data_IF_159662801801
#
_entry.id   IF_159662801801
#
_cell.length_a   1.000
_cell.length_b   1.000
_cell.length_c   1.000
_cell.angle_alpha   90.00
_cell.angle_beta   90.00
_cell.angle_gamma   90.00
#
_symmetry.space_group_name_H-M   'P 1'
#
loop_
_entity.id
_entity.type
_entity.pdbx_description
1 polymer ?
#
# COMPACT_ATOMS: atom_id res chain seq x y z
N UNK A 1 6.82 -23.52 4.18
CA UNK A 1 5.57 -24.17 3.44
C UNK A 1 5.20 -24.28 2.56
N UNK A 2 5.48 -25.05 1.39
CA UNK A 2 4.88 -24.55 0.29
C UNK A 2 3.50 -25.66 -0.43
N UNK A 3 2.68 -24.63 0.28
CA UNK A 3 1.15 -25.82 0.34
C UNK A 3 0.21 -25.55 -0.65
N UNK A 4 0.51 -24.30 -1.70
CA UNK A 4 -0.31 -24.13 -2.69
C UNK A 4 0.40 -24.44 -4.25
N UNK A 5 1.53 -25.74 -3.99
CA UNK A 5 1.83 -25.56 -5.75
C UNK A 5 2.41 -24.34 -6.16
N UNK A 6 3.18 -23.10 -5.71
CA UNK A 6 4.13 -22.31 -6.56
C UNK A 6 5.08 -23.42 -7.78
N UNK A 7 4.51 -22.47 -8.50
CA UNK A 7 5.47 -22.96 -9.84
C UNK A 7 6.85 -22.50 -9.56
N UNK A 8 7.72 -22.85 -10.32
CA UNK A 8 9.02 -22.29 -10.71
C UNK A 8 9.42 -20.69 -10.34
N UNK A 9 8.66 -20.41 -11.50
CA UNK A 9 8.78 -19.08 -11.48
C UNK A 9 8.03 -18.18 -10.59
N UNK A 10 7.07 -18.39 -9.79
CA UNK A 10 6.72 -17.74 -8.82
C UNK A 10 7.36 -18.23 -7.22
N UNK A 11 7.87 -19.23 -7.54
CA UNK A 11 8.54 -19.53 -6.38
C UNK A 11 10.31 -18.47 -6.50
N UNK A 12 10.72 -18.85 -7.48
CA UNK A 12 12.17 -17.72 -7.56
C UNK A 12 11.75 -16.20 -7.29
N UNK A 13 10.24 -15.40 -7.78
CA UNK A 13 9.89 -14.24 -7.37
C UNK A 13 9.82 -13.99 -5.88
N UNK A 14 9.44 -14.95 -5.11
CA UNK A 14 9.57 -14.96 -3.83
C UNK A 14 10.76 -15.42 -3.04
N UNK A 15 11.18 -15.69 -3.57
CA UNK A 15 12.62 -16.07 -2.58
C UNK A 15 13.65 -14.47 -3.42
N UNK A 16 13.23 -14.32 -4.58
CA UNK A 16 14.48 -12.79 -4.21
C UNK A 16 13.89 -11.64 -3.59
N UNK A 17 12.37 -11.35 -3.05
CA UNK A 17 12.09 -10.49 -2.80
C UNK A 17 12.24 -11.00 -1.23
N UNK A 18 12.17 -12.03 -1.08
CA UNK A 18 12.97 -12.29 0.86
C UNK A 18 14.01 -12.57 1.17
N UNK A 19 14.99 -12.38 -0.24
CA UNK A 19 16.35 -12.43 0.38
C UNK A 19 17.03 -10.68 0.10
N UNK A 20 16.38 -10.03 -0.88
CA UNK A 20 16.35 -8.79 -0.97
C UNK A 20 15.89 -8.10 0.79
N UNK A 21 14.50 -8.30 0.83
CA UNK A 21 13.79 -8.01 2.26
C UNK A 21 15.17 -8.66 3.99
N UNK A 22 15.71 -9.55 3.72
CA UNK A 22 16.60 -10.18 4.57
C UNK A 22 18.01 -9.49 4.55
N UNK A 23 18.42 -9.01 3.16
CA UNK A 23 19.98 -8.24 3.05
C UNK A 23 19.69 -6.80 2.82
N UNK A 24 18.93 -5.93 2.83
CA UNK A 24 18.56 -5.05 1.87
C UNK A 24 17.46 -4.11 3.21
N UNK A 25 16.48 -4.58 4.03
CA UNK A 25 16.18 -4.03 4.88
C UNK A 25 15.85 -4.40 6.19
N UNK A 26 15.97 -5.20 6.58
CA UNK A 26 15.74 -5.82 8.09
C UNK A 26 16.98 -5.59 8.45
N UNK A 27 18.19 -5.41 8.28
CA UNK A 27 19.42 -4.63 9.03
C UNK A 27 19.30 -3.77 9.67
N UNK A 28 18.02 -2.27 8.67
CA UNK A 28 18.29 -1.02 8.75
C UNK A 28 17.01 -0.63 9.20
N UNK A 29 16.04 -1.51 9.22
CA UNK A 29 14.45 -1.09 9.35
C UNK A 29 14.06 -0.51 11.03
N UNK A 30 14.94 -0.95 12.05
CA UNK A 30 14.97 -0.40 13.28
C UNK A 30 15.76 1.22 13.37
N UNK A 31 17.20 1.22 12.70
CA UNK A 31 17.45 2.56 12.40
C UNK A 31 16.66 3.49 11.69
N UNK A 32 16.29 3.54 10.42
CA UNK A 32 15.34 4.02 9.71
C UNK A 32 14.10 4.43 10.57
N UNK A 33 13.07 3.51 11.25
CA UNK A 33 12.19 4.08 11.99
C UNK A 33 13.06 5.09 12.95
N UNK A 34 13.56 4.78 13.53
CA UNK A 34 14.27 6.11 14.41
C UNK A 34 14.36 7.42 14.11
N UNK A 35 15.52 7.21 13.28
CA UNK A 35 16.18 8.46 12.12
C UNK A 35 15.40 8.89 11.41
N UNK A 36 13.87 8.63 10.96
CA UNK A 36 12.78 9.06 10.39
C UNK A 36 13.71 8.89 9.01
N UNK A 37 14.55 8.12 8.38
CA UNK A 37 15.27 8.04 7.29
C UNK A 37 14.60 7.56 6.16
N UNK A 38 14.10 7.98 5.14
CA UNK A 38 13.45 7.40 3.93
C UNK A 38 14.68 6.72 2.81
N UNK A 39 14.53 5.46 3.13
CA UNK A 39 15.96 5.15 2.44
C UNK A 39 15.18 4.77 0.54
N UNK A 40 15.76 5.72 0.19
CA UNK A 40 15.15 5.93 -1.59
C UNK A 40 16.44 5.34 -2.77
N UNK A 41 17.52 5.20 -1.86
CA UNK A 41 18.43 4.29 -2.88
C UNK A 41 17.97 2.86 -2.49
N UNK A 42 17.78 2.62 -1.42
CA UNK A 42 17.52 1.19 -1.57
C UNK A 42 16.13 0.78 -2.36
N UNK A 43 15.14 1.89 -2.35
CA UNK A 43 14.45 1.31 -2.95
C UNK A 43 13.94 1.46 -4.92
N UNK A 44 15.56 2.69 -5.12
CA UNK A 44 15.78 2.24 -6.42
C UNK A 44 16.52 0.49 -6.75
N UNK A 45 17.23 0.04 -5.36
CA UNK A 45 17.74 -1.50 -5.65
C UNK A 45 16.63 -2.36 -6.06
N UNK A 46 15.55 -2.42 -5.18
CA UNK A 46 14.15 -2.63 -5.57
C UNK A 46 13.94 -2.81 -6.69
N UNK A 47 14.02 -1.37 -7.56
CA UNK A 47 13.47 -1.40 -8.85
C UNK A 47 14.62 -1.93 -9.99
N UNK A 48 15.93 -2.05 -9.63
CA UNK A 48 16.36 -3.16 -10.56
C UNK A 48 16.63 -4.33 -10.22
N UNK A 49 15.49 -4.74 -9.50
CA UNK A 49 14.89 -6.24 -9.40
C UNK A 49 13.35 -6.29 -9.81
N UNK A 50 12.90 -5.26 -10.35
CA UNK A 50 11.34 -5.46 -10.87
C UNK A 50 10.41 -4.67 -10.08
N UNK A 51 10.78 -4.71 -9.01
CA UNK A 51 9.56 -4.38 -7.90
C UNK A 51 8.96 -2.61 -7.98
N UNK A 52 9.29 -2.12 -8.53
CA UNK A 52 9.07 -1.03 -8.51
C UNK A 52 7.73 -0.82 -9.81
N UNK A 53 7.64 -1.18 -10.55
CA UNK A 53 6.20 -1.81 -11.64
C UNK A 53 6.22 -3.17 -12.09
N UNK A 54 5.42 -3.45 -10.84
CA UNK A 54 5.56 -5.09 -10.61
C UNK A 54 4.53 -5.93 -11.92
N UNK A 55 2.98 -4.78 -11.87
CA UNK A 55 2.33 -5.38 -12.46
C UNK A 55 2.22 -4.44 -14.05
N UNK A 56 2.78 -3.37 -13.77
CA UNK A 56 2.97 -2.45 -15.56
C UNK A 56 3.04 -3.25 -16.65
N UNK A 57 2.70 -2.92 -17.55
CA UNK A 57 3.19 -3.79 -19.17
C UNK A 57 4.70 -3.48 -19.53
N UNK A 58 5.31 -4.93 -19.87
CA UNK A 58 6.53 -5.03 -20.36
C UNK A 58 6.80 -3.67 -21.18
N UNK A 59 6.13 -3.73 -22.57
CA UNK A 59 6.43 -3.02 -23.16
C UNK A 59 6.65 -1.49 -23.02
N UNK A 60 6.66 -1.02 -21.71
CA UNK A 60 6.96 -0.01 -21.04
C UNK A 60 8.04 0.02 -20.09
N UNK A 61 8.58 -1.28 -20.16
CA UNK A 61 9.30 -1.51 -18.82
C UNK A 61 8.99 -1.75 -17.20
N UNK A 62 7.55 -2.24 -17.76
CA UNK A 62 6.62 -3.28 -16.28
C UNK A 62 7.34 -4.67 -16.32
N UNK A 63 7.07 -5.03 -14.92
CA UNK A 63 7.72 -6.89 -15.04
C UNK A 63 6.25 -7.04 -15.25
N UNK A 64 5.09 -6.17 -16.01
CA UNK A 64 4.31 -8.09 -16.56
C UNK A 64 3.79 -8.95 -15.64
N UNK A 65 4.14 -8.69 -14.07
CA UNK A 65 3.62 -9.75 -12.94
C UNK A 65 2.25 -9.19 -12.88
N UNK A 66 1.58 -10.83 -12.16
CA UNK A 66 -0.07 -10.64 -11.93
C UNK A 66 0.07 -9.70 -10.30
N UNK A 67 -1.09 -9.98 -10.21
CA UNK A 67 -0.98 -9.14 -8.38
C UNK A 67 -1.25 -10.30 -7.56
N UNK A 68 -1.58 -11.19 -8.18
CA UNK A 68 -1.03 -12.34 -7.04
C UNK A 68 0.43 -12.43 -6.67
N UNK A 69 1.17 -12.25 -7.58
CA UNK A 69 3.01 -12.21 -7.66
C UNK A 69 3.01 -11.52 -6.63
N UNK A 70 2.52 -9.82 -7.08
CA UNK A 70 2.91 -8.59 -6.32
C UNK A 70 2.35 -8.75 -4.89
N UNK A 71 1.36 -9.13 -4.27
CA UNK A 71 0.88 -9.83 -3.00
C UNK A 71 1.96 -10.42 -2.34
N UNK A 72 2.15 -11.60 -2.96
CA UNK A 72 3.96 -12.52 -2.74
C UNK A 72 4.93 -11.42 -1.93
N UNK A 73 5.53 -11.16 -3.36
CA UNK A 73 6.29 -9.74 -3.19
C UNK A 73 6.19 -8.98 -2.10
N UNK A 74 5.18 -8.09 -1.95
CA UNK A 74 4.82 -7.36 -0.84
C UNK A 74 4.61 -8.23 0.79
N UNK A 75 4.20 -9.56 0.92
CA UNK A 75 4.03 -9.93 2.16
C UNK A 75 5.79 -9.94 2.66
N UNK A 76 6.69 -10.05 1.72
CA UNK A 76 8.32 -10.90 1.89
C UNK A 76 8.77 -9.86 2.20
N UNK A 77 8.46 -8.38 1.56
CA UNK A 77 9.36 -7.22 1.74
C UNK A 77 8.73 -7.11 3.04
N UNK A 78 7.60 -6.95 3.67
CA UNK A 78 6.98 -6.56 4.28
C UNK A 78 7.30 -7.60 5.98
N UNK A 79 8.19 -8.13 6.09
CA UNK A 79 8.94 -9.30 6.90
C UNK A 79 10.26 -8.62 7.69
N UNK A 80 10.61 -7.81 6.69
CA UNK A 80 11.44 -7.36 7.17
C UNK A 80 11.02 -5.67 7.73
N UNK A 81 10.73 -4.83 7.05
CA UNK A 81 9.77 -3.34 7.04
C UNK A 81 8.58 -3.42 6.56
N UNK A 82 7.39 -3.59 7.23
CA UNK A 82 6.06 -2.78 6.62
C UNK A 82 6.00 -1.76 6.45
N UNK A 83 6.56 -0.42 6.56
CA UNK A 83 6.67 1.11 6.19
C UNK A 83 7.46 0.97 4.62
N UNK A 84 8.29 0.68 4.24
CA UNK A 84 8.92 0.34 3.13
C UNK A 84 8.69 -0.15 2.16
N UNK A 85 7.87 -1.24 2.66
CA UNK A 85 7.01 -2.29 1.44
C UNK A 85 5.57 -1.64 1.35
N UNK A 86 5.08 -1.00 2.19
CA UNK A 86 4.13 0.17 1.93
C UNK A 86 4.18 1.16 1.12
N UNK A 87 5.60 1.56 1.25
CA UNK A 87 5.38 3.37 0.06
C UNK A 87 5.76 2.46 -1.33
N UNK A 88 6.04 1.55 -1.11
CA UNK A 88 6.55 0.55 -2.53
C UNK A 88 5.55 0.38 -3.52
N UNK A 89 4.39 0.04 -2.32
CA UNK A 89 3.07 -0.95 -2.86
C UNK A 89 2.73 0.49 -3.24
N UNK A 90 2.73 1.91 -2.54
CA UNK A 90 2.28 3.49 -3.42
C UNK A 90 2.47 3.36 -4.39
N UNK A 91 3.92 3.30 -4.89
CA UNK A 91 4.43 3.97 -5.89
C UNK A 91 4.23 2.89 -7.17
N UNK A 92 4.06 1.91 -7.01
CA UNK A 92 4.04 0.33 -7.98
C UNK A 92 1.92 1.10 -8.06
N UNK A 93 1.25 1.77 -7.29
CA UNK A 93 -0.24 2.06 -7.76
C UNK A 93 -0.14 3.15 -8.65
N UNK A 94 0.75 3.98 -8.59
CA UNK A 94 0.93 5.35 -9.30
C UNK A 94 1.28 4.92 -10.90
N UNK A 95 2.59 3.73 -10.82
CA UNK A 95 2.82 3.49 -12.04
C UNK A 95 1.78 2.54 -13.01
N UNK A 96 0.88 2.13 -12.09
CA UNK A 96 0.13 1.40 -12.86
C UNK A 96 -1.08 2.13 -13.26
N UNK A 97 -1.76 3.40 -12.63
CA UNK A 97 -2.65 4.16 -12.85
C UNK A 97 -1.67 5.21 -14.11
N UNK A 98 -0.66 5.11 -13.85
CA UNK A 98 -0.12 6.12 -15.58
C UNK A 98 -0.31 4.98 -16.63
N UNK A 99 0.58 3.84 -16.18
CA UNK A 99 0.54 2.96 -16.92
C UNK A 99 -1.05 2.50 -17.74
N UNK A 100 -2.31 1.91 -17.44
CA UNK A 100 -3.65 1.82 -17.30
C UNK A 100 -4.24 2.79 -17.94
N UNK A 101 -4.37 3.59 -17.90
CA UNK A 101 -5.11 5.16 -17.60
C UNK A 101 -4.52 6.06 -18.55
N UNK A 102 -2.96 6.26 -18.62
CA UNK A 102 -2.28 7.21 -19.54
C UNK A 102 -2.85 7.24 -20.34
N UNK A 103 -2.35 7.98 -21.79
CA UNK A 103 -2.53 8.34 -23.29
C UNK A 103 -0.90 7.28 -22.98
N UNK A 104 -0.72 6.81 -24.97
CA UNK A 104 0.14 6.59 -25.40
C UNK A 104 1.57 6.89 -25.10
N UNK A 105 1.60 8.81 -25.09
CA UNK A 105 2.24 9.10 -24.61
C UNK A 105 3.12 9.29 -23.53
N UNK A 106 1.62 9.62 -22.47
CA UNK A 106 1.95 9.42 -21.14
C UNK A 106 2.54 8.31 -20.35
N UNK A 107 1.90 7.34 -21.14
CA UNK A 107 2.26 5.76 -20.87
C UNK A 107 4.33 5.56 -21.07
N UNK A 108 4.51 6.06 -22.02
CA UNK A 108 6.00 6.40 -22.82
C UNK A 108 6.96 7.16 -22.24
N UNK A 109 6.27 8.21 -21.61
CA UNK A 109 7.00 9.55 -20.83
C UNK A 109 7.04 8.80 -19.18
N UNK A 110 6.25 8.18 -18.64
CA UNK A 110 6.28 8.58 -17.42
C UNK A 110 6.86 6.69 -16.93
N UNK A 111 6.58 5.81 -17.28
CA UNK A 111 6.45 4.68 -16.81
C UNK A 111 7.85 3.88 -17.19
N UNK A 112 8.54 4.02 -17.85
CA UNK A 112 9.79 3.30 -17.72
C UNK A 112 10.78 4.31 -16.73
N UNK A 113 10.42 5.59 -16.30
CA UNK A 113 11.01 6.58 -15.52
C UNK A 113 10.84 5.82 -13.51
N UNK A 114 9.27 5.61 -14.04
CA UNK A 114 8.58 5.25 -12.36
C UNK A 114 8.96 3.29 -12.34
N UNK A 115 9.45 2.88 -13.12
CA UNK A 115 9.47 0.72 -13.31
C UNK A 115 10.99 1.39 -13.00
N UNK A 116 12.23 2.36 -12.96
CA UNK A 116 13.53 2.10 -12.43
C UNK A 116 13.54 3.05 -11.37
N UNK A 117 12.26 3.80 -10.88
CA UNK A 117 12.53 4.88 -10.10
C UNK A 117 13.75 5.93 -10.13
N UNK A 118 13.91 5.60 -11.64
CA UNK A 118 14.30 7.55 -11.93
C UNK A 118 13.48 8.45 -10.92
N UNK A 119 12.28 8.57 -11.61
CA UNK A 119 11.00 9.27 -10.79
C UNK A 119 10.20 8.50 -9.63
N UNK A 120 10.61 9.05 -8.17
CA UNK A 120 9.48 8.39 -7.48
C UNK A 120 8.24 9.00 -7.18
N UNK A 121 6.98 8.12 -7.09
CA UNK A 121 5.61 8.76 -7.32
C UNK A 121 4.76 8.65 -6.14
N UNK A 122 4.15 9.37 -5.89
CA UNK A 122 2.69 9.63 -4.56
C UNK A 122 1.92 9.58 -4.89
N UNK A 123 0.49 8.96 -4.47
CA UNK A 123 -0.84 9.65 -4.80
C UNK A 123 -1.24 10.56 -3.92
N UNK A 124 -2.00 11.34 -4.35
CA UNK A 124 -2.91 12.65 -4.14
C UNK A 124 -4.18 12.84 -3.89
N UNK A 125 -5.84 11.47 -3.07
CA UNK A 125 -6.34 12.07 -3.41
C UNK A 125 -7.09 12.82 -1.98
N UNK A 126 -6.66 12.19 -0.56
CA UNK A 126 -6.99 12.83 0.85
C UNK A 126 -6.81 14.40 0.85
N UNK A 127 -7.75 14.91 1.15
CA UNK A 127 -7.79 16.18 1.77
C UNK A 127 -8.36 16.31 3.17
N UNK A 128 -8.16 17.43 3.64
CA UNK A 128 -8.06 17.69 5.12
C UNK A 128 -10.01 17.48 5.45
N UNK A 129 -10.61 17.57 4.55
CA UNK A 129 -12.45 17.92 4.74
C UNK A 129 -12.71 16.29 3.83
N UNK A 130 -11.84 15.82 3.51
CA UNK A 130 -12.34 14.85 2.72
C UNK A 130 -11.87 13.11 2.50
N UNK A 131 -11.56 12.59 3.67
CA UNK A 131 -11.14 11.46 3.50
C UNK A 131 -11.58 10.12 3.28
N UNK A 132 -12.41 9.16 4.41
CA UNK A 132 -13.51 8.34 3.83
C UNK A 132 -15.07 8.79 2.61
N UNK A 133 -15.07 10.11 2.45
CA UNK A 133 -16.19 10.49 1.67
C UNK A 133 -15.10 11.07 0.50
N UNK A 134 -14.13 10.37 -0.28
CA UNK A 134 -13.39 11.17 -1.40
C UNK A 134 -13.99 11.65 -2.49
N UNK A 135 -14.86 11.58 -2.54
CA UNK A 135 -15.76 11.95 -3.93
C UNK A 135 -16.15 13.52 -3.38
N UNK A 136 -15.94 13.93 -1.94
CA UNK A 136 -16.31 15.66 -1.79
C UNK A 136 -15.16 16.22 -1.67
N UNK A 137 -14.08 15.73 -2.33
CA UNK A 137 -12.84 16.71 -2.72
C UNK A 137 -12.68 17.83 -3.24
N UNK A 138 -12.17 19.02 -2.84
CA UNK A 138 -12.40 20.13 -2.90
C UNK A 138 -11.07 20.91 -3.73
N UNK A 139 -10.32 19.81 -3.73
CA UNK A 139 -9.13 20.56 -4.49
C UNK A 139 -9.39 20.82 -6.16
N UNK A 140 -9.53 21.77 -6.89
CA UNK A 140 -9.72 22.12 -8.21
C UNK A 140 -8.68 22.24 -8.79
N UNK A 141 -9.25 21.83 -10.46
CA UNK A 141 -8.56 22.00 -11.76
C UNK A 141 -9.25 22.72 -12.90
N UNK A 142 -9.02 23.95 -12.92
CA UNK A 142 -9.67 24.79 -14.10
C UNK A 142 -8.93 25.19 -14.98
N UNK A 143 -9.46 24.89 -16.56
CA UNK A 143 -9.00 24.96 -17.84
C UNK A 143 -9.10 26.33 -18.01
N UNK A 144 -7.44 26.57 -18.44
CA UNK A 144 -7.18 28.01 -18.94
C UNK A 144 -6.17 27.46 -20.17
N UNK A 145 -6.92 27.92 -21.51
CA UNK A 145 -6.62 27.17 -22.86
C UNK A 145 -6.40 25.93 -22.82
N UNK A 146 -4.66 25.73 -22.84
CA UNK A 146 -4.04 24.64 -23.36
C UNK A 146 -3.16 24.03 -22.12
N UNK A 147 -4.20 24.59 -20.65
CA UNK A 147 -3.77 24.40 -19.11
C UNK A 147 -4.75 23.98 -18.33
N UNK A 148 -4.33 23.47 -17.23
CA UNK A 148 -5.47 23.45 -16.20
C UNK A 148 -4.43 24.21 -14.97
N UNK A 149 -5.02 24.88 -14.51
CA UNK A 149 -4.79 25.85 -12.59
C UNK A 149 -5.80 24.42 -11.49
N UNK A 150 -4.20 24.42 -10.99
CA UNK A 150 -4.88 23.25 -9.50
C UNK A 150 -4.67 24.05 -8.53
N UNK A 151 -5.64 23.93 -7.46
CA UNK A 151 -5.76 24.73 -6.26
C UNK A 151 -6.31 24.31 -5.73
N UNK A 152 -5.73 23.78 -3.94
CA UNK A 152 -6.30 22.91 -3.29
C UNK A 152 -5.02 22.74 -2.17
N UNK A 153 -5.39 21.50 -1.27
CA UNK A 153 -4.38 20.69 -0.36
C UNK A 153 -4.74 19.76 -0.22
N UNK A 154 -3.79 18.49 -0.38
CA UNK A 154 -3.86 16.90 0.01
C UNK A 154 -3.32 17.02 1.09
N UNK A 155 -3.85 15.72 1.97
CA UNK A 155 -3.48 15.65 3.60
C UNK A 155 -2.82 14.19 3.54
N UNK A 156 -1.82 13.82 4.53
CA UNK A 156 -1.83 12.48 4.58
C UNK A 156 -0.84 11.78 3.04
N UNK A 157 -0.26 12.59 2.58
CA UNK A 157 0.55 12.09 1.28
C UNK A 157 1.95 11.29 1.77
N UNK A 158 1.94 10.36 1.86
CA UNK A 158 3.08 9.36 1.77
C UNK A 158 4.12 9.63 0.68
N UNK A 159 5.29 10.47 0.80
CA UNK A 159 6.84 10.52 -0.01
C UNK A 159 6.33 12.23 -0.30
N UNK A 160 5.17 12.75 0.37
CA UNK A 160 5.33 14.18 0.26
C UNK A 160 6.85 15.00 0.22
N UNK A 161 7.17 16.34 -1.01
CA UNK A 161 8.46 16.68 -0.34
C UNK A 161 9.79 16.07 -1.18
N UNK A 162 9.45 14.68 -1.01
CA UNK A 162 10.83 13.52 -2.07
C UNK A 162 10.10 13.16 -2.94
N UNK A 163 8.98 12.39 -2.98
CA UNK A 163 8.43 12.40 -4.98
C UNK A 163 8.88 12.84 -5.01
N UNK A 164 9.40 12.28 -6.76
CA UNK A 164 9.29 13.46 -7.97
C UNK A 164 8.09 14.05 -8.69
N UNK A 165 7.12 12.77 -8.71
CA UNK A 165 6.07 12.89 -9.08
C UNK A 165 4.53 12.79 -7.94
N UNK A 166 3.44 13.34 -8.31
CA UNK A 166 2.22 13.37 -8.11
C UNK A 166 1.16 12.70 -8.71
N UNK A 167 0.52 11.54 -8.72
CA UNK A 167 -0.82 11.53 -8.98
C UNK A 167 -2.45 12.18 -8.57
N UNK A 168 -3.02 13.34 -8.80
CA UNK A 168 -3.44 14.16 -7.76
C UNK A 168 -4.76 14.07 -8.80
N UNK A 169 -5.62 13.55 -7.75
CA UNK A 169 -7.38 13.86 -8.29
C UNK A 169 -7.60 15.30 -7.79
N UNK A 170 -8.15 15.79 -8.70
CA UNK A 170 -8.75 17.89 -8.58
C UNK A 170 -10.07 17.33 -9.59
N UNK A 171 -10.71 18.18 -9.29
CA UNK A 171 -12.08 18.46 -9.37
C UNK A 171 -12.06 19.64 -10.55
N UNK A 172 -12.43 19.25 -11.68
CA UNK A 172 -12.64 19.96 -13.10
C UNK A 172 -14.06 20.25 -13.40
N UNK A 173 -14.95 19.56 -12.93
CA UNK A 173 -16.26 19.92 -13.16
C UNK A 173 -17.06 19.67 -11.71
N UNK A 174 -18.56 19.74 -11.87
CA UNK A 174 -19.57 19.92 -10.52
C UNK A 174 -19.17 18.92 -9.51
N UNK A 175 -19.98 18.60 -8.56
CA UNK A 175 -20.14 18.12 -7.52
C UNK A 175 -20.21 16.82 -8.25
N UNK A 176 -19.35 15.30 -6.92
CA UNK A 176 -19.96 14.09 -6.82
C UNK A 176 -18.46 13.44 -8.12
N UNK A 177 -18.36 12.14 -7.96
CA UNK A 177 -17.51 11.48 -8.42
C UNK A 177 -17.10 11.77 -9.93
N UNK A 178 -18.40 12.20 -10.86
CA UNK A 178 -18.36 12.68 -12.39
C UNK A 178 -17.20 13.91 -12.41
N UNK A 179 -17.57 14.89 -11.14
CA UNK A 179 -16.72 15.74 -11.49
C UNK A 179 -14.88 15.94 -11.54
N UNK A 180 -14.14 14.57 -11.16
CA UNK A 180 -13.00 14.43 -10.50
C UNK A 180 -12.14 14.16 -12.00
N UNK A 181 -11.08 14.66 -11.96
CA UNK A 181 -9.76 13.93 -13.01
C UNK A 181 -8.96 13.30 -11.83
N UNK A 182 -8.17 12.71 -12.83
CA UNK A 182 -6.65 12.75 -11.93
C UNK A 182 -5.60 13.35 -13.20
N UNK A 183 -4.65 13.81 -12.50
CA UNK A 183 -3.14 14.67 -13.07
C UNK A 183 -2.00 14.10 -12.81
N UNK A 184 -1.08 13.93 -13.56
CA UNK A 184 0.63 13.93 -13.50
C UNK A 184 0.71 14.94 -12.91
N UNK A 185 1.59 15.34 -11.86
CA UNK A 185 1.91 16.66 -11.51
C UNK A 185 3.96 16.43 -10.83
N UNK A 186 4.41 17.17 -11.71
CA UNK A 186 5.92 17.28 -11.07
C UNK A 186 6.47 17.81 -10.15
N UNK A 187 7.15 17.28 -9.02
CA UNK A 187 7.34 18.29 -7.73
C UNK A 187 7.46 19.50 -8.18
N UNK A 188 8.43 19.88 -9.39
CA UNK A 188 9.18 21.44 -9.45
C UNK A 188 8.09 22.00 -10.04
N UNK A 189 6.75 21.76 -10.36
CA UNK A 189 5.94 22.78 -10.76
C UNK A 189 5.68 24.07 -9.82
N UNK A 190 5.54 25.40 -10.57
CA UNK A 190 5.55 26.14 -9.65
C UNK A 190 4.75 26.57 -9.11
N UNK A 191 4.23 27.11 -7.81
CA UNK A 191 2.99 27.35 -6.99
C UNK A 191 2.88 26.14 -6.26
N UNK A 192 3.47 24.58 -6.22
CA UNK A 192 3.36 23.32 -5.60
C UNK A 192 4.39 23.69 -4.14
N UNK A 193 3.76 23.22 -3.15
CA UNK A 193 4.92 23.20 -1.85
C UNK A 193 4.27 22.14 -0.72
N UNK A 194 5.11 21.90 -0.29
CA UNK A 194 5.18 20.79 1.01
C UNK A 194 4.86 21.51 2.33
N UNK A 195 4.08 20.58 3.34
CA UNK A 195 3.86 20.92 4.81
C UNK A 195 4.62 20.33 5.17
N UNK A 196 5.23 20.86 6.60
CA UNK A 196 6.08 19.70 7.71
C UNK A 196 5.17 18.36 7.98
N UNK A 197 6.41 17.11 7.47
CA UNK A 197 6.26 15.93 8.13
C UNK A 197 4.84 15.96 9.57
N UNK A 198 4.69 15.05 9.17
CA UNK A 198 3.62 14.38 10.14
C UNK A 198 4.48 13.67 11.21
N UNK A 199 4.01 13.98 12.71
CA UNK A 199 4.53 13.42 13.82
C UNK A 199 3.26 11.99 13.96
N UNK A 200 3.54 10.70 13.37
CA UNK A 200 3.44 9.46 13.55
C UNK A 200 3.46 9.13 14.40
N UNK A 201 2.35 7.72 15.08
CA UNK A 201 3.02 6.83 15.70
C UNK A 201 3.88 5.42 14.91
N UNK A 202 3.77 5.62 13.87
CA UNK A 202 4.66 4.25 12.54
C UNK A 202 4.29 4.71 11.50
N UNK A 203 5.45 4.26 10.48
CA UNK A 203 5.36 4.74 9.41
C UNK A 203 6.84 5.89 9.35
N UNK A 204 7.48 5.38 10.35
CA UNK A 204 8.44 6.71 10.44
C UNK A 204 9.81 6.77 9.10
N UNK A 205 9.76 5.86 8.27
CA UNK A 205 10.54 5.45 7.81
C UNK A 205 10.75 5.90 6.07
N UNK A 206 9.16 6.54 6.23
CA UNK A 206 8.49 7.28 5.11
C UNK A 206 8.20 8.92 5.64
N UNK A 207 8.55 10.02 4.34
CA UNK A 207 7.89 10.76 5.09
C UNK A 207 6.44 10.87 4.66
N UNK A 208 5.84 11.68 5.53
CA UNK A 208 3.64 12.11 4.89
C UNK A 208 3.94 13.56 5.08
N UNK A 209 3.17 14.01 4.66
CA UNK A 209 2.50 15.69 4.31
C UNK A 209 1.42 15.94 4.11
N UNK A 210 1.45 17.36 4.08
CA UNK A 210 0.67 18.03 2.91
C UNK A 210 1.51 18.15 1.69
N UNK A 211 0.53 17.97 0.54
CA UNK A 211 0.80 18.81 -0.91
C UNK A 211 -0.02 19.57 -1.28
N UNK A 212 0.48 21.20 -0.97
CA UNK A 212 0.02 22.11 -1.46
C UNK A 212 -0.28 22.88 -2.34
N UNK A 213 -1.14 22.91 -3.09
CA UNK A 213 -1.27 23.40 -4.77
C UNK A 213 -2.21 25.19 -4.30
N UNK A 214 -1.05 26.15 -4.86
CA UNK A 214 -1.60 27.52 -4.99
C UNK A 214 -0.80 28.22 -6.54
N UNK A 215 -2.31 28.06 -7.46
CA UNK A 215 -2.12 28.16 -8.47
C UNK A 215 -1.05 27.66 -9.82
N UNK A 216 -1.05 26.25 -9.27
CA UNK A 216 0.00 25.46 -10.33
C UNK A 216 -0.90 25.08 -11.63
N UNK A 217 0.13 25.87 -12.38
CA UNK A 217 -0.30 25.34 -13.92
C UNK A 217 0.29 24.25 -13.95
N UNK A 218 -0.41 23.18 -14.92
CA UNK A 218 -0.14 22.18 -15.64
C UNK A 218 -0.77 21.96 -17.01
N UNK A 219 0.18 21.15 -18.15
CA UNK A 219 -0.66 21.19 -19.56
C UNK A 219 -1.43 20.42 -19.36
N UNK A 220 -2.43 20.64 -20.27
CA UNK A 220 -3.62 19.72 -20.54
C UNK A 220 -3.55 18.65 -20.77
N UNK A 221 -2.02 17.63 -21.40
CA UNK A 221 -2.10 16.67 -21.24
C UNK A 221 -1.22 16.30 -20.02
N UNK A 222 -1.54 16.54 -18.84
CA UNK A 222 -0.65 16.45 -17.78
C UNK A 222 -1.92 15.44 -17.28
N UNK A 223 -3.61 15.65 -17.56
CA UNK A 223 -4.71 14.96 -17.67
C UNK A 223 -4.34 13.57 -18.03
N UNK A 224 -4.85 12.59 -17.08
CA UNK A 224 -4.49 10.81 -17.37
C UNK A 224 -6.12 10.69 -18.04
N UNK A 225 -5.14 10.22 -19.45
CA UNK A 225 -6.18 9.54 -20.45
C UNK A 225 -6.47 11.12 -21.27
N UNK A 226 -5.74 12.21 -21.36
CA UNK A 226 -6.24 13.29 -22.15
C UNK A 226 -7.37 13.55 -21.96
N UNK A 227 -7.90 14.18 -23.10
CA UNK A 227 -9.18 14.54 -23.29
C UNK A 227 -10.30 13.65 -23.09
N UNK A 228 -10.48 12.04 -22.87
CA UNK A 228 -11.23 11.52 -22.40
C UNK A 228 -11.05 11.16 -20.80
N UNK A 229 -10.25 11.47 -20.11
CA UNK A 229 -9.87 11.85 -19.03
C UNK A 229 -11.00 12.82 -18.03
N UNK A 230 -11.41 13.75 -18.73
CA UNK A 230 -12.02 14.38 -17.66
C UNK A 230 -13.62 13.68 -16.78
N UNK A 231 -13.67 13.79 -16.21
CA UNK A 231 -14.39 13.51 -15.11
C UNK A 231 -13.94 12.07 -14.62
N UNK A 232 -13.14 11.35 -15.36
CA UNK A 232 -12.73 10.02 -15.61
C UNK A 232 -12.25 9.53 -13.99
N UNK A 233 -11.48 10.66 -12.83
CA UNK A 233 -10.37 10.33 -12.73
C UNK A 233 -11.00 9.88 -10.91
N UNK A 234 -12.07 9.80 -10.30
CA UNK A 234 -12.88 9.13 -8.92
C UNK A 234 -12.64 7.27 -9.49
N UNK A 235 -12.73 7.03 -10.68
CA UNK A 235 -13.20 6.04 -11.58
C UNK A 235 -11.67 5.29 -11.44
N UNK A 236 -10.54 6.11 -12.20
CA UNK A 236 -9.27 6.19 -11.67
C UNK A 236 -8.48 5.65 -10.08
N UNK A 237 -9.16 6.67 -9.53
CA UNK A 237 -8.67 6.29 -8.05
C UNK A 237 -9.30 5.03 -7.12
N UNK A 238 -10.52 4.71 -7.75
CA UNK A 238 -10.72 3.26 -6.98
C UNK A 238 -10.56 2.30 -7.55
N UNK A 239 -10.00 2.29 -8.91
CA UNK A 239 -9.28 1.15 -9.39
C UNK A 239 -8.17 0.83 -9.04
N UNK A 240 -7.43 1.83 -9.10
CA UNK A 240 -6.04 2.18 -8.12
C UNK A 240 -6.25 1.54 -6.84
N UNK A 241 -7.38 1.96 -6.07
CA UNK A 241 -7.36 1.26 -4.46
C UNK A 241 -7.55 0.20 -4.44
N UNK A 242 -8.33 -0.71 -5.29
CA UNK A 242 -8.66 -2.13 -5.33
C UNK A 242 -7.16 -2.61 -5.05
N UNK A 243 -6.03 -2.73 -6.06
CA UNK A 243 -4.84 -2.91 -5.45
C UNK A 243 -4.01 -2.72 -4.56
N UNK A 244 -4.37 -0.93 -4.49
CA UNK A 244 -3.66 -0.77 -2.87
C UNK A 244 -3.87 -1.27 -1.73
N UNK A 245 -5.44 -2.02 -1.88
CA UNK A 245 -6.33 -2.52 -0.48
C UNK A 245 -5.43 -4.21 -0.22
N UNK A 246 -5.17 -4.33 -1.57
CA UNK A 246 -4.41 -6.31 -1.61
C UNK A 246 -2.94 -6.34 -0.77
N UNK A 247 -2.48 -4.92 -1.72
CA UNK A 247 -0.93 -4.50 -1.39
C UNK A 247 -1.03 -4.23 0.31
N UNK A 248 -1.62 -3.31 0.62
CA UNK A 248 -1.51 -3.32 2.18
C UNK A 248 -2.11 -4.37 3.13
N UNK A 249 -2.79 -5.15 2.32
CA UNK A 249 -3.44 -6.21 3.30
C UNK A 249 -1.91 -7.32 3.32
N UNK A 250 -1.42 -7.30 1.72
CA UNK A 250 0.30 -8.35 2.14
C UNK A 250 1.10 -7.80 3.23
N UNK A 251 1.01 -6.62 3.06
CA UNK A 251 2.26 -5.68 3.91
C UNK A 251 1.84 -6.49 5.22
N UNK A 252 0.38 -6.00 5.52
CA UNK A 252 -0.12 -6.75 7.07
C UNK A 252 0.54 -7.92 7.69
N UNK A 253 0.24 -8.71 6.24
CA UNK A 253 0.39 -9.99 6.66
C UNK A 253 1.86 -10.67 7.22
N UNK A 254 2.66 -10.00 6.03
CA UNK A 254 4.16 -9.68 6.37
C UNK A 254 4.76 -9.34 7.34
N UNK A 255 4.22 -8.22 7.79
CA UNK A 255 4.42 -7.38 8.99
C UNK A 255 4.06 -8.48 10.95
N UNK A 256 2.78 -9.07 10.16
CA UNK A 256 2.40 -9.84 11.48
C UNK A 256 3.07 -11.52 11.18
N UNK A 257 3.47 -11.64 9.87
CA UNK A 257 4.39 -12.97 10.16
C UNK A 257 5.92 -13.04 10.65
N UNK A 258 6.64 -11.55 10.37
CA UNK A 258 7.26 -11.54 11.52
C UNK A 258 7.52 -11.50 12.67
N UNK A 259 6.22 -10.69 13.13
CA UNK A 259 6.57 -10.41 14.16
C UNK A 259 5.57 -12.09 15.56
N UNK A 260 4.81 -13.25 14.70
CA UNK A 260 4.67 -14.12 14.90
C UNK A 260 6.06 -15.01 14.80
N UNK A 261 7.45 -15.25 13.99
CA UNK A 261 8.66 -15.92 13.93
C UNK A 261 9.05 -15.32 15.29
N UNK A 262 9.54 -14.13 15.19
CA UNK A 262 10.00 -13.54 16.72
C UNK A 262 9.30 -14.14 18.03
N UNK A 263 8.15 -14.32 18.15
CA UNK A 263 7.90 -14.75 19.28
C UNK A 263 7.57 -16.15 19.51
N UNK A 264 7.61 -16.97 18.74
CA UNK A 264 7.64 -18.72 18.38
C UNK A 264 9.62 -18.92 18.78
N UNK A 265 10.62 -18.40 18.15
CA UNK A 265 11.61 -18.39 18.64
C UNK A 265 12.21 -17.58 20.04
N UNK A 266 11.38 -16.75 20.28
CA UNK A 266 11.54 -15.94 22.06
C UNK A 266 10.97 -17.26 22.87
N UNK A 267 9.92 -18.03 22.69
CA UNK A 267 9.18 -18.56 23.72
C UNK A 267 9.70 -19.88 23.46
N UNK A 268 10.97 -20.30 22.36
CA UNK A 268 11.62 -21.75 22.78
C UNK A 268 12.66 -21.32 23.43
N UNK A 269 13.25 -20.39 23.67
CA UNK A 269 14.60 -20.08 24.01
C UNK A 269 14.23 -19.28 25.42
N UNK A 270 12.90 -18.95 25.97
CA UNK A 270 13.03 -18.19 27.29
C UNK A 270 12.30 -19.62 28.18
N UNK A 271 12.92 -19.52 29.22
CA UNK A 271 12.79 -20.10 30.20
C UNK A 271 11.59 -19.44 31.50
N UNK A 272 10.71 -19.92 32.31
CA UNK A 272 10.43 -19.76 33.14
C UNK A 272 9.69 -21.18 33.96
N UNK A 273 9.30 -20.86 35.44
CA UNK A 273 8.55 -21.86 35.60
C UNK A 273 9.50 -23.35 35.91
N UNK A 274 11.20 -23.66 35.56
CA UNK A 274 10.82 -24.64 35.02
C UNK A 274 11.14 -24.98 33.74
N UNK A 275 10.53 -24.53 32.70
CA UNK A 275 10.67 -24.83 31.50
C UNK A 275 10.76 -23.86 30.05
N UNK A 276 10.66 -24.16 29.01
CA UNK A 276 10.61 -23.15 28.12
C UNK A 276 9.27 -22.52 27.83
N UNK A 277 8.74 -21.09 27.95
CA UNK A 277 7.60 -21.07 27.65
C UNK A 277 7.14 -21.71 26.77
N UNK A 278 7.49 -22.34 25.93
CA UNK A 278 6.78 -22.71 24.45
C UNK A 278 6.31 -24.49 25.12
N UNK A 279 6.40 -24.95 26.43
CA UNK A 279 5.83 -25.89 26.65
C UNK A 279 4.84 -25.25 27.19
N UNK A 280 4.47 -24.55 27.63
CA UNK A 280 3.29 -24.18 28.50
C UNK A 280 1.89 -24.31 27.07
N UNK A 281 0.58 -25.04 27.90
CA UNK A 281 -0.44 -25.55 27.19
C UNK A 281 -1.14 -23.99 26.31
N UNK A 282 -1.55 -23.09 27.19
CA UNK A 282 -1.44 -21.74 26.38
C UNK A 282 -1.52 -21.24 25.80
N UNK A 283 0.43 -21.16 26.03
CA UNK A 283 1.04 -20.38 25.10
C UNK A 283 1.21 -21.15 23.29
N UNK A 284 0.97 -22.38 23.64
CA UNK A 284 1.07 -23.04 22.42
C UNK A 284 -0.55 -23.38 21.73
N UNK A 285 -1.42 -22.91 22.05
CA UNK A 285 -3.08 -22.55 21.73
C UNK A 285 -3.18 -21.06 21.14
N UNK A 286 -2.26 -20.11 21.88
CA UNK A 286 -2.31 -18.87 21.37
C UNK A 286 -1.09 -18.66 19.70
N UNK A 287 -0.28 -19.59 20.20
CA UNK A 287 0.84 -19.88 18.64
C UNK A 287 -0.28 -20.48 17.72
N UNK A 288 -1.02 -21.07 17.89
CA UNK A 288 -2.30 -22.07 17.08
C UNK A 288 -3.12 -21.48 16.77
N UNK A 289 -3.44 -20.64 17.62
CA UNK A 289 -4.62 -19.02 16.51
C UNK A 289 -3.52 -18.01 16.25
N UNK A 290 -3.07 -18.02 16.55
CA UNK A 290 -2.10 -16.48 15.32
C UNK A 290 -1.82 -17.36 13.97
N UNK A 291 -1.26 -18.38 14.22
CA UNK A 291 -0.30 -19.65 12.59
C UNK A 291 -2.34 -19.47 11.80
N UNK A 292 -3.07 -19.95 12.46
CA UNK A 292 -4.01 -19.90 12.11
C UNK A 292 -4.76 -18.67 11.00
N UNK A 293 -4.36 -17.57 11.85
CA UNK A 293 -5.40 -16.43 11.56
C UNK A 293 -4.28 -15.94 10.08
N UNK A 294 -3.13 -16.29 10.26
CA UNK A 294 -1.85 -15.61 8.87
C UNK A 294 -2.17 -16.57 8.31
N UNK A 295 -2.57 -17.74 8.54
CA UNK A 295 -3.03 -18.76 6.89
C UNK A 295 -4.56 -18.59 6.48
N UNK A 296 -5.52 -18.31 7.07
CA UNK A 296 -6.74 -17.67 6.48
C UNK A 296 -6.92 -16.23 5.90
N UNK A 297 -5.68 -15.56 6.27
CA UNK A 297 -5.51 -14.08 6.10
C UNK A 297 -5.01 -14.65 4.60
N UNK A 298 -3.88 -15.17 4.36
CA UNK A 298 -3.26 -15.63 3.39
C UNK A 298 -4.13 -15.99 2.08
N UNK A 299 -5.10 -17.00 2.29
CA UNK A 299 -6.04 -17.66 1.31
C UNK A 299 -6.67 -16.78 1.01
N UNK A 300 -7.27 -16.06 1.95
CA UNK A 300 -7.90 -14.90 1.57
C UNK A 300 -7.69 -14.12 0.20
N UNK A 301 -6.41 -13.51 0.62
CA UNK A 301 -5.47 -12.26 0.30
C UNK A 301 -5.30 -12.68 -1.53
N UNK A 302 -4.68 -14.15 -1.60
CA UNK A 302 -4.72 -14.66 -2.74
C UNK A 302 -5.91 -15.12 -3.39
N UNK A 303 -7.01 -15.47 -3.14
CA UNK A 303 -8.28 -15.12 -3.92
C UNK A 303 -8.99 -13.93 -4.30
N UNK A 304 -8.52 -12.77 -3.02
CA UNK A 304 -8.60 -11.30 -3.82
C UNK A 304 -8.06 -11.00 -4.92
N UNK A 305 -6.37 -11.06 -4.73
CA UNK A 305 -5.38 -11.04 -5.57
C UNK A 305 -5.82 -11.68 -7.34
N UNK A 306 -6.10 -12.89 -7.19
CA UNK A 306 -6.57 -13.75 -8.55
C UNK A 306 -7.69 -13.54 -9.05
N UNK A 307 -8.80 -12.95 -8.11
CA UNK A 307 -10.32 -12.02 -8.89
C UNK A 307 -9.61 -10.84 -9.31
N UNK A 308 -8.96 -10.37 -8.76
CA UNK A 308 -8.53 -8.40 -9.33
C UNK A 308 -7.57 -9.38 -11.05
N UNK A 309 -6.79 -10.19 -11.18
CA UNK A 309 -5.92 -10.38 -12.22
C UNK A 309 -6.98 -11.13 -13.32
N UNK A 310 -8.15 -11.43 -12.71
CA UNK A 310 -9.24 -12.44 -14.31
C UNK A 310 -10.09 -11.31 -14.22
N UNK A 311 -10.28 -10.06 -13.52
CA UNK A 311 -11.15 -9.31 -13.79
C UNK A 311 -12.55 -9.63 -13.16
N UNK A 312 -13.39 -10.61 -12.32
CA UNK A 312 -13.50 -11.20 -11.29
C UNK A 312 -15.08 -10.33 -11.28
N UNK A 313 -16.35 -10.59 -11.47
CA UNK A 313 -17.19 -9.88 -11.37
C UNK A 313 -16.95 -9.47 -9.23
N UNK A 314 -16.79 -10.26 -9.16
CA UNK A 314 -16.66 -9.68 -7.27
C UNK A 314 -15.54 -9.33 -6.89
N UNK A 315 -14.67 -8.91 -7.53
CA UNK A 315 -13.16 -8.61 -7.33
C UNK A 315 -13.02 -7.23 -6.25
N UNK A 316 -13.93 -6.54 -6.24
CA UNK A 316 -14.33 -5.16 -5.42
C UNK A 316 -14.79 -5.32 -4.27
N UNK A 317 -15.55 -6.45 -4.11
CA UNK A 317 -15.78 -6.80 -2.52
C UNK A 317 -14.54 -7.91 -1.98
N UNK A 318 -14.18 -8.81 -2.72
CA UNK A 318 -12.95 -9.87 -2.78
C UNK A 318 -11.92 -8.60 -2.17
N UNK A 319 -10.95 -7.46 -2.75
CA UNK A 319 -10.44 -6.51 -2.56
C UNK A 319 -10.85 -5.89 -1.14
N UNK A 320 -11.98 -5.67 -1.00
CA UNK A 320 -12.61 -5.09 0.60
C UNK A 320 -12.30 -6.39 1.62
N UNK A 321 -13.13 -7.51 1.22
CA UNK A 321 -13.08 -8.23 2.13
C UNK A 321 -11.58 -8.94 2.43
N UNK A 322 -10.24 -9.03 2.10
CA UNK A 322 -9.28 -9.40 2.37
C UNK A 322 -8.86 -8.06 2.76
N UNK A 323 -8.56 -6.82 2.35
CA UNK A 323 -8.13 -5.80 3.33
C UNK A 323 -8.70 -5.24 4.51
N UNK A 324 -9.93 -5.91 4.95
CA UNK A 324 -10.96 -5.65 5.77
C UNK A 324 -10.21 -6.80 7.03
N UNK A 325 -9.97 -8.02 6.58
CA UNK A 325 -10.05 -9.10 7.54
C UNK A 325 -8.73 -9.14 7.92
N UNK A 326 -7.71 -8.88 6.53
CA UNK A 326 -6.22 -9.29 6.85
C UNK A 326 -5.71 -8.23 7.74
N UNK A 327 -5.80 -6.85 7.81
CA UNK A 327 -5.42 -5.97 8.62
C UNK A 327 -5.37 -6.38 9.99
N UNK A 328 -6.99 -6.44 10.09
CA UNK A 328 -7.51 -6.76 11.53
C UNK A 328 -6.95 -8.03 11.97
N UNK A 329 -6.91 -9.27 11.43
CA UNK A 329 -5.78 -10.26 12.15
C UNK A 329 -4.75 -10.25 12.10
N UNK A 330 -4.17 -9.57 11.34
CA UNK A 330 -2.67 -9.27 11.17
C UNK A 330 -2.38 -8.34 12.27
N UNK A 331 -2.91 -7.40 12.31
CA UNK A 331 -2.16 -6.54 14.23
C UNK A 331 -2.82 -7.30 15.39
N UNK A 332 -3.89 -7.86 15.44
CA UNK A 332 -4.25 -9.01 16.43
C UNK A 332 -2.90 -10.21 16.53
N UNK A 333 -2.39 -10.14 15.59
CA UNK A 333 -0.92 -11.12 15.32
C UNK A 333 0.22 -10.61 16.64
N UNK A 334 0.48 -9.25 15.63
CA UNK A 334 1.14 -8.77 15.93
C UNK A 334 1.26 -7.99 17.64
N UNK A 335 0.27 -7.46 18.12
CA UNK A 335 -0.26 -7.17 19.10
C UNK A 335 -0.13 -8.34 20.25
N UNK A 336 -0.58 -9.83 19.97
CA UNK A 336 -0.12 -11.14 20.96
C UNK A 336 0.87 -11.33 20.31
N UNK A 337 1.84 -11.16 19.54
CA UNK A 337 3.08 -11.64 19.53
C UNK A 337 4.39 -10.79 20.44
N UNK A 338 3.59 -9.33 20.46
CA UNK A 338 4.12 -8.28 21.65
C UNK A 338 4.02 -9.01 23.02
N UNK A 339 2.86 -9.08 23.21
CA UNK A 339 2.42 -9.61 24.58
C UNK A 339 3.11 -11.08 25.32
N UNK A 340 3.83 -11.76 23.96
CA UNK A 340 4.15 -13.16 24.54
C UNK A 340 5.27 -13.25 24.95
N UNK A 341 6.17 -11.83 24.34
CA UNK A 341 7.54 -10.93 24.89
C UNK A 341 7.80 -10.43 26.23
N UNK A 342 6.74 -10.34 27.08
CA UNK A 342 6.09 -9.55 28.12
C UNK A 342 7.28 -7.94 28.19
N UNK A 343 7.54 -7.75 29.20
CA UNK A 343 8.85 -6.65 29.34
C UNK A 343 9.36 -6.38 27.92
N UNK A 344 9.57 -7.39 27.49
CA UNK A 344 10.87 -7.35 26.06
C UNK A 344 10.28 -7.05 25.08
N UNK A 345 8.84 -7.47 24.82
CA UNK A 345 8.38 -6.82 23.26
C UNK A 345 7.79 -5.59 24.03
N UNK A 346 8.11 -4.66 24.57
CA UNK A 346 7.86 -3.46 24.78
C UNK A 346 9.18 -2.63 24.30
N UNK A 347 10.44 -3.41 24.57
CA UNK A 347 11.22 -2.53 24.16
C UNK A 347 11.53 -2.27 22.91
N UNK A 348 12.27 -1.26 22.18
CA UNK A 348 12.68 -1.12 20.49
C UNK A 348 13.16 -1.93 19.90
N UNK A 349 14.30 -2.53 20.52
CA UNK A 349 15.79 -3.48 20.36
C UNK A 349 14.90 -4.55 19.93
N UNK A 350 13.87 -5.10 20.48
CA UNK A 350 13.36 -6.32 19.97
C UNK A 350 12.39 -6.23 18.47
N UNK A 351 12.14 -5.24 18.26
CA UNK A 351 11.44 -4.69 17.20
C UNK A 351 9.89 -4.93 16.56
N UNK A 352 9.18 -5.42 18.06
CA UNK A 352 7.90 -5.79 18.14
C UNK A 352 6.49 -4.54 18.37
N UNK A 353 7.44 -3.67 18.97
CA UNK A 353 6.36 -2.49 18.98
C UNK A 353 6.58 -1.60 17.98
N UNK A 354 7.49 -1.69 16.80
CA UNK A 354 7.76 -0.83 15.44
C UNK A 354 6.45 -1.57 15.06
N UNK A 355 6.78 -3.10 14.74
CA UNK A 355 5.72 -3.77 14.08
C UNK A 355 4.18 -3.19 14.57
N UNK A 356 3.86 -3.48 15.57
CA UNK A 356 2.42 -3.06 16.17
C UNK A 356 1.96 -1.11 15.70
N UNK A 357 2.89 -0.62 15.77
CA UNK A 357 3.10 0.61 15.49
C UNK A 357 2.49 0.99 14.14
N UNK A 358 3.59 0.16 12.87
CA UNK A 358 3.22 0.48 12.12
C UNK A 358 1.93 -0.07 11.21
N UNK A 359 1.52 -1.89 11.56
CA UNK A 359 0.22 -2.06 11.31
C UNK A 359 -0.70 -1.25 11.77
N UNK A 360 -1.06 -0.63 12.58
CA UNK A 360 -2.02 -0.07 13.20
C UNK A 360 -2.54 1.14 11.93
N UNK A 361 -1.76 1.74 11.51
CA UNK A 361 -2.74 2.88 10.44
C UNK A 361 -3.17 1.78 8.91
N UNK A 362 -2.21 0.79 8.82
CA UNK A 362 -3.17 -0.38 7.71
C UNK A 362 -4.94 -0.37 7.95
N UNK A 363 -5.36 -0.54 8.87
CA UNK A 363 -6.97 -0.46 9.62
C UNK A 363 -7.38 0.61 8.79
N UNK A 364 -6.82 1.91 8.69
CA UNK A 364 -7.27 3.20 8.46
C UNK A 364 -6.71 3.78 7.18
N UNK A 365 -6.13 3.10 6.86
CA UNK A 365 -5.65 4.11 4.73
C UNK A 365 -6.50 2.94 4.07
N UNK A 366 -6.56 3.55 2.53
CA UNK A 366 -6.74 2.72 1.57
C UNK A 366 -8.68 2.94 1.66
N UNK A 367 -9.09 3.38 2.51
CA UNK A 367 -10.47 3.05 3.28
C UNK A 367 -10.48 2.47 4.19
N UNK A 368 -10.64 3.06 5.51
CA UNK A 368 -11.15 2.48 6.54
C UNK A 368 -11.93 1.34 6.57
N UNK A 369 -11.27 0.20 7.58
CA UNK A 369 -12.44 -1.45 7.82
C UNK A 369 -13.62 -0.86 8.10
N UNK A 370 -13.85 0.14 8.50
CA UNK A 370 -15.56 0.47 8.25
C UNK A 370 -16.02 0.91 6.81
N UNK A 371 -15.84 1.17 6.30
CA UNK A 371 -15.93 1.80 4.84
C UNK A 371 -15.73 0.31 3.69
N UNK A 372 -14.63 -0.69 4.45
CA UNK A 372 -14.18 -1.82 3.44
C UNK A 372 -16.21 -2.62 4.23
N UNK A 373 -16.14 -2.42 5.47
CA UNK A 373 -17.37 -3.09 5.43
C UNK A 373 -18.77 -2.77 4.86
N UNK A 374 -18.78 -1.25 4.63
CA UNK A 374 -19.95 -0.68 3.83
C UNK A 374 -19.51 -1.09 2.29
N UNK A 375 -18.76 -1.29 1.60
CA UNK A 375 -18.38 -1.98 0.54
C UNK A 375 -19.10 -3.43 0.26
N UNK A 376 -18.88 -4.29 1.37
CA UNK A 376 -19.19 -5.83 1.57
C UNK A 376 -20.26 -5.74 1.45
N UNK A 377 -21.41 -4.87 2.19
CA UNK A 377 -22.60 -4.64 3.13
C UNK A 377 -23.55 -4.55 1.70
N UNK A 378 -23.20 -3.09 0.69
CA UNK A 378 -23.46 -3.25 -0.31
C UNK A 378 -23.68 -4.18 -1.40
N UNK A 379 -22.74 -4.93 -1.37
CA UNK A 379 -22.58 -5.99 -2.39
C UNK A 379 -23.36 -7.43 -2.14
N UNK A 380 -23.60 -7.54 -0.59
CA UNK A 380 -24.22 -8.67 0.03
C UNK A 380 -25.68 -8.34 -0.33
N UNK A 381 -26.29 -6.92 0.12
CA UNK A 381 -27.54 -6.56 -0.06
C UNK A 381 -28.24 -6.54 -2.03
N UNK A 382 -27.44 -6.26 -2.60
CA UNK A 382 -27.56 -6.13 -3.87
C UNK A 382 -27.84 -7.36 -4.53
N UNK A 383 -27.14 -8.84 -4.10
CA UNK A 383 -27.64 -10.10 -4.24
C UNK A 383 -28.52 -10.85 -3.87
N UNK A 384 -28.49 -10.19 -2.64
CA UNK A 384 -30.44 -10.70 -1.54
C UNK A 384 -31.10 -9.99 -2.53
N UNK A 385 -31.37 -8.80 -3.26
CA UNK A 385 -32.66 -8.58 -3.84
C UNK A 385 -32.39 -9.11 -5.18
N UNK A 386 -31.27 -9.28 -6.14
CA UNK A 386 -31.23 -9.75 -7.03
C UNK A 386 -31.84 -11.29 -7.48
N UNK A 387 -32.00 -12.01 -5.97
CA UNK A 387 -32.47 -13.62 -5.76
C UNK A 387 -33.66 -13.56 -5.13
N UNK A 388 -34.25 -12.17 -5.14
CA UNK A 388 -35.67 -12.42 -4.31
C UNK A 388 -37.00 -11.86 -5.63
#
# INVERSE_FOLDING_TARGET
MDYFGLDDDERVIAETAAAFAEKRLAPYALEWDETHHFPTDVLREAAELGMAAIYCREDVGGSGLRRLDAVRIFEQLATADPTVAAFLSIHNMCAWMVDTFGSPEQRKSWVPRLASMEAIASYCLTEPGAGSDASALRTKAVRQGEHYVIDGVKQFISGAGTSDVYVVMARTGGEGPRGISAFVVEKDAPGLSFGADEQKMGWNAQPTAQVIFEGVRVPAEAMLGGADGEGAGFGIAMNGLNGGRINIAACSLGGAQAAYDKAASYLADRHAFGAPLLDEPTIRFTLADMATALQTSRILLWRAATALDDNHPDKVELCAMAKRYVTDASFGVADQALQLHGGYGYLREYGLEKIVRDLRVHRILEGTNEIMRVVIGRAAAARARASA
#
